data_IF_688609271936
#
_entry.id   IF_688609271936
#
_cell.length_a   1.000
_cell.length_b   1.000
_cell.length_c   1.000
_cell.angle_alpha   90.00
_cell.angle_beta   90.00
_cell.angle_gamma   90.00
#
_symmetry.space_group_name_H-M   'P 1'
#
loop_
_entity.id
_entity.type
_entity.pdbx_description
1 polymer ?
#
# COMPACT_ATOMS: atom_id res chain seq x y z
N UNK A 1 -32.11 -27.89 -46.00
CA UNK A 1 -32.72 -27.22 -45.50
C UNK A 1 -32.64 -27.18 -43.95
N UNK A 2 -32.08 -28.04 -43.62
CA UNK A 2 -31.62 -28.91 -42.00
C UNK A 2 -30.80 -28.47 -41.35
N UNK A 3 -29.53 -28.44 -41.68
CA UNK A 3 -28.32 -28.11 -40.77
C UNK A 3 -28.40 -27.11 -39.32
N UNK A 4 -29.00 -25.58 -40.38
CA UNK A 4 -29.06 -24.59 -39.64
C UNK A 4 -29.88 -24.75 -38.01
N UNK A 5 -31.29 -24.94 -38.14
CA UNK A 5 -32.34 -25.27 -36.95
C UNK A 5 -31.77 -26.18 -35.99
N UNK A 6 -30.97 -27.68 -36.83
CA UNK A 6 -30.54 -28.51 -35.71
C UNK A 6 -29.19 -27.44 -35.01
N UNK A 7 -28.32 -26.89 -35.59
CA UNK A 7 -27.51 -25.96 -34.92
C UNK A 7 -27.86 -25.51 -33.54
N UNK A 8 -28.94 -24.50 -33.99
CA UNK A 8 -29.65 -23.32 -32.88
C UNK A 8 -30.00 -24.12 -32.16
N UNK A 9 -30.53 -25.19 -31.85
CA UNK A 9 -31.50 -25.98 -31.30
C UNK A 9 -30.05 -26.51 -30.38
N UNK A 10 -29.25 -26.66 -30.90
CA UNK A 10 -27.76 -27.21 -30.11
C UNK A 10 -27.40 -26.39 -28.85
N UNK A 11 -27.10 -25.29 -29.69
CA UNK A 11 -26.71 -23.96 -28.35
C UNK A 11 -27.66 -23.77 -27.59
N UNK A 12 -29.30 -23.55 -27.63
CA UNK A 12 -30.30 -23.43 -26.74
C UNK A 12 -30.19 -24.36 -25.84
N UNK A 13 -29.71 -25.89 -25.83
CA UNK A 13 -29.65 -26.61 -25.10
C UNK A 13 -28.35 -26.63 -24.18
N UNK A 14 -27.65 -26.23 -24.89
CA UNK A 14 -25.96 -25.51 -24.11
C UNK A 14 -26.35 -24.65 -23.18
N UNK A 15 -27.21 -23.58 -23.63
CA UNK A 15 -27.26 -22.07 -23.17
C UNK A 15 -28.42 -22.88 -21.76
N UNK A 16 -29.42 -23.74 -21.87
CA UNK A 16 -30.09 -23.93 -20.81
C UNK A 16 -29.35 -24.72 -19.78
N UNK A 17 -28.58 -25.82 -20.45
CA UNK A 17 -27.41 -26.84 -19.40
C UNK A 17 -26.69 -25.93 -18.37
N UNK A 18 -26.04 -24.90 -18.96
CA UNK A 18 -25.30 -23.92 -18.34
C UNK A 18 -25.87 -23.07 -17.08
N UNK A 19 -27.61 -22.46 -17.77
CA UNK A 19 -27.91 -21.87 -17.02
C UNK A 19 -28.44 -22.85 -15.59
N UNK A 20 -29.18 -24.02 -16.04
CA UNK A 20 -29.65 -25.03 -14.70
C UNK A 20 -28.72 -25.04 -14.01
N UNK A 21 -27.37 -25.73 -14.36
CA UNK A 21 -26.22 -25.75 -13.47
C UNK A 21 -25.43 -24.52 -13.15
N UNK A 22 -25.69 -23.48 -13.35
CA UNK A 22 -24.94 -22.02 -12.59
C UNK A 22 -25.89 -21.99 -11.56
N UNK A 23 -27.77 -21.80 -11.68
CA UNK A 23 -28.46 -22.31 -10.54
C UNK A 23 -28.28 -23.13 -9.70
N UNK A 24 -27.79 -24.30 -9.85
CA UNK A 24 -28.22 -25.54 -9.10
C UNK A 24 -26.61 -25.31 -8.17
N UNK A 25 -25.39 -24.67 -8.74
CA UNK A 25 -24.49 -24.14 -8.39
C UNK A 25 -24.51 -23.36 -7.15
N UNK A 26 -25.32 -22.03 -7.45
CA UNK A 26 -25.38 -21.03 -6.79
C UNK A 26 -26.28 -21.57 -5.40
N UNK A 27 -27.64 -22.23 -5.90
CA UNK A 27 -28.15 -22.69 -4.54
C UNK A 27 -27.55 -23.50 -3.08
N UNK A 28 -26.47 -24.73 -3.92
CA UNK A 28 -25.77 -25.57 -3.24
C UNK A 28 -24.55 -24.99 -2.62
N UNK A 29 -24.08 -23.41 -3.03
CA UNK A 29 -22.71 -22.91 -2.67
C UNK A 29 -23.79 -22.16 -1.29
N UNK A 30 -24.62 -21.20 -1.58
CA UNK A 30 -25.61 -20.24 -0.28
C UNK A 30 -25.90 -21.21 0.51
N UNK A 31 -26.67 -22.72 0.31
CA UNK A 31 -26.66 -23.88 1.84
C UNK A 31 -25.23 -24.03 1.98
N UNK A 32 -24.58 -24.46 1.43
CA UNK A 32 -23.32 -24.68 2.45
C UNK A 32 -22.77 -23.49 3.12
N UNK A 33 -22.73 -22.40 2.62
CA UNK A 33 -22.38 -21.23 3.04
C UNK A 33 -23.35 -21.14 4.04
N UNK A 34 -24.27 -21.60 4.07
CA UNK A 34 -25.54 -20.75 5.47
C UNK A 34 -24.95 -22.30 6.76
N UNK A 35 -24.94 -23.10 5.77
CA UNK A 35 -24.32 -24.38 6.66
C UNK A 35 -23.56 -23.66 7.63
N UNK A 36 -21.96 -23.61 6.85
CA UNK A 36 -20.88 -22.77 7.60
C UNK A 36 -21.05 -21.81 8.37
N UNK A 37 -21.31 -20.89 7.86
CA UNK A 37 -22.02 -19.82 8.86
C UNK A 37 -22.64 -20.50 10.52
N UNK A 38 -23.27 -21.28 10.04
CA UNK A 38 -24.32 -21.60 11.27
C UNK A 38 -23.64 -22.43 12.52
N UNK A 39 -22.73 -23.21 11.57
CA UNK A 39 -21.55 -23.86 12.67
C UNK A 39 -20.44 -23.12 13.44
N UNK A 40 -20.04 -21.94 12.74
CA UNK A 40 -19.46 -21.21 13.16
C UNK A 40 -19.95 -20.26 14.90
N UNK A 41 -21.28 -20.09 14.30
CA UNK A 41 -22.09 -19.88 15.36
C UNK A 41 -22.96 -20.43 16.71
N UNK A 42 -22.80 -21.73 16.34
CA UNK A 42 -22.32 -22.79 17.33
C UNK A 42 -21.49 -23.17 18.35
N UNK A 43 -20.33 -22.65 17.71
CA UNK A 43 -19.45 -22.42 18.65
C UNK A 43 -18.85 -20.94 19.39
N UNK A 44 -20.03 -20.28 19.29
CA UNK A 44 -20.14 -19.22 20.24
C UNK A 44 -19.69 -17.95 19.40
N UNK A 45 -18.53 -18.07 18.11
CA UNK A 45 -18.43 -17.10 17.41
C UNK A 45 -19.12 -16.67 16.90
N UNK A 46 -18.81 -15.30 15.96
CA UNK A 46 -19.30 -14.32 15.12
C UNK A 46 -18.98 -14.26 13.73
N UNK A 47 -19.64 -14.39 13.02
CA UNK A 47 -19.67 -14.24 11.75
C UNK A 47 -19.97 -12.90 11.17
N UNK A 48 -19.21 -12.23 10.22
CA UNK A 48 -18.99 -11.02 10.02
C UNK A 48 -19.23 -10.85 8.66
N UNK A 49 -20.39 -10.71 7.68
CA UNK A 49 -20.27 -10.49 6.03
C UNK A 49 -19.81 -8.86 5.73
N UNK A 50 -18.87 -8.61 4.72
CA UNK A 50 -18.68 -7.62 4.70
C UNK A 50 -18.14 -6.20 5.62
N UNK A 51 -17.04 -7.09 6.59
CA UNK A 51 -16.99 -6.47 7.65
C UNK A 51 -16.21 -4.99 7.19
N UNK A 52 -16.42 -3.74 7.99
CA UNK A 52 -16.35 -2.94 8.15
C UNK A 52 -14.66 -2.65 7.97
N UNK A 53 -13.94 -1.22 7.68
CA UNK A 53 -13.14 -1.45 7.79
C UNK A 53 -12.00 -1.42 8.58
N UNK A 54 -12.24 -0.69 10.07
CA UNK A 54 -12.32 -0.85 10.98
C UNK A 54 -11.04 -1.92 11.78
N UNK A 55 -11.56 -3.41 10.97
CA UNK A 55 -11.45 -4.68 11.39
C UNK A 55 -10.09 -4.65 11.22
N UNK A 56 -9.39 -3.79 10.40
CA UNK A 56 -8.02 -3.85 9.66
C UNK A 56 -7.01 -2.74 10.24
N UNK A 57 -8.31 -1.54 10.23
CA UNK A 57 -7.53 -0.47 10.06
C UNK A 57 -6.22 -0.38 11.36
N UNK A 58 -5.79 -0.84 12.16
CA UNK A 58 -5.17 -1.27 13.40
C UNK A 58 -3.75 -1.85 13.14
N UNK A 59 -3.95 -2.58 11.70
CA UNK A 59 -2.66 -3.27 10.98
C UNK A 59 -1.98 -2.61 10.20
N UNK A 60 -0.66 -2.79 10.37
CA UNK A 60 0.60 -1.83 9.44
C UNK A 60 1.33 -2.51 8.48
N UNK A 61 1.54 -3.65 9.18
CA UNK A 61 2.82 -5.03 8.56
C UNK A 61 1.75 -5.86 7.35
N UNK A 62 2.54 -6.35 6.07
CA UNK A 62 1.96 -6.89 4.87
C UNK A 62 1.55 -7.91 6.02
N UNK A 63 0.61 -8.54 4.91
CA UNK A 63 -0.32 -8.08 3.20
C UNK A 63 -1.23 -6.54 4.07
N UNK A 64 -1.02 -6.03 5.18
CA UNK A 64 -1.57 -4.93 5.86
C UNK A 64 -0.38 -3.71 4.99
N UNK A 65 -1.15 -2.50 4.81
CA UNK A 65 0.03 -1.34 5.02
C UNK A 65 0.63 -1.46 3.50
N UNK A 66 0.38 -2.14 2.58
CA UNK A 66 0.85 -2.34 1.42
C UNK A 66 -0.26 -2.42 0.29
N UNK A 67 0.00 -1.16 -0.72
CA UNK A 67 -0.78 -1.01 -1.73
C UNK A 67 -1.94 0.32 -1.62
N UNK A 68 -2.52 0.29 -2.27
CA UNK A 68 -3.83 1.51 -2.09
C UNK A 68 -5.37 0.55 -1.91
N UNK A 69 -5.36 -0.70 -2.45
CA UNK A 69 -6.30 -1.39 -2.04
C UNK A 69 -6.27 -2.49 -1.12
N UNK A 70 -7.37 -2.42 -0.12
CA UNK A 70 -7.82 -3.30 0.86
C UNK A 70 -9.17 -3.18 0.89
N UNK A 71 -9.26 -4.66 0.66
CA UNK A 71 -10.68 -5.27 0.95
C UNK A 71 -10.94 -6.52 1.59
N UNK A 72 -11.16 -6.09 3.15
CA UNK A 72 -11.59 -7.02 4.06
C UNK A 72 -12.72 -7.56 3.51
N UNK A 73 -13.32 -9.08 3.51
CA UNK A 73 -14.34 -9.44 3.51
C UNK A 73 -15.60 -10.31 3.97
N UNK A 74 -14.87 -11.79 4.21
CA UNK A 74 -15.80 -12.38 5.46
C UNK A 74 -14.69 -12.18 6.58
N UNK A 75 -15.56 -12.34 7.87
CA UNK A 75 -14.48 -12.41 8.89
C UNK A 75 -15.62 -13.26 9.86
N UNK A 76 -14.94 -14.18 10.58
CA UNK A 76 -15.29 -14.84 12.12
C UNK A 76 -14.15 -14.21 13.49
N UNK A 77 -15.23 -14.02 14.42
CA UNK A 77 -14.55 -13.06 15.68
C UNK A 77 -14.90 -14.24 16.74
N UNK A 78 -14.47 -14.42 17.59
CA UNK A 78 -14.14 -14.67 18.92
C UNK A 78 -13.64 -14.21 19.91
N UNK A 79 -13.57 -15.78 21.04
CA UNK A 79 -12.51 -16.21 21.92
C UNK A 79 -11.94 -17.16 22.09
N UNK A 80 -10.91 -17.15 23.01
CA UNK A 80 -10.10 -18.85 22.87
C UNK A 80 -10.37 -19.43 24.27
N UNK A 81 -10.40 -20.12 24.50
CA UNK A 81 -11.00 -21.33 25.98
C UNK A 81 -10.48 -20.46 27.20
N UNK A 82 -8.93 -19.55 26.67
CA UNK A 82 -8.41 -18.60 28.24
C UNK A 82 -8.65 -17.21 28.31
N UNK A 83 -10.01 -17.08 27.13
CA UNK A 83 -10.70 -15.76 26.39
C UNK A 83 -10.08 -14.66 26.23
N UNK A 84 -8.87 -15.09 25.11
CA UNK A 84 -7.53 -14.32 24.39
C UNK A 84 -8.79 -13.81 23.05
N UNK A 85 -9.02 -12.61 22.59
CA UNK A 85 -10.05 -12.41 21.83
C UNK A 85 -9.27 -12.92 20.61
N UNK A 86 -10.04 -12.96 19.10
CA UNK A 86 -9.04 -13.31 17.95
C UNK A 86 -9.97 -13.24 16.76
N UNK A 87 -9.37 -12.87 15.80
CA UNK A 87 -10.41 -12.66 14.54
C UNK A 87 -9.44 -13.19 13.60
N UNK A 88 -10.00 -14.17 12.61
CA UNK A 88 -9.68 -14.84 11.08
C UNK A 88 -10.55 -14.31 9.99
N UNK A 89 -9.88 -13.82 9.29
CA UNK A 89 -10.68 -12.48 8.43
C UNK A 89 -10.10 -12.71 6.72
N UNK A 90 -11.06 -12.47 5.53
CA UNK A 90 -10.70 -12.92 4.12
C UNK A 90 -10.28 -11.17 3.94
N UNK A 91 -8.77 -11.53 3.37
CA UNK A 91 -8.50 -9.95 3.12
C UNK A 91 -7.52 -10.28 1.51
N UNK A 92 -8.18 -9.35 0.89
CA UNK A 92 -7.39 -8.59 -0.84
C UNK A 92 -6.58 -7.75 -0.51
N UNK A 93 -5.51 -7.66 -1.35
CA UNK A 93 -4.97 -6.22 -1.69
C UNK A 93 -4.53 -6.48 -3.52
N UNK A 94 -3.33 -5.60 -4.11
CA UNK A 94 -2.91 -5.58 -4.87
C UNK A 94 -1.89 -6.59 -5.40
N UNK A 95 -1.06 -7.56 -4.14
CA UNK A 95 -0.62 -7.97 -4.44
C UNK A 95 -0.28 -9.64 -3.31
N UNK A 96 -1.48 -9.50 -2.72
CA UNK A 96 -2.14 -10.68 -1.93
C UNK A 96 -3.53 -10.66 -2.03
N UNK A 97 -3.77 -12.08 -1.73
CA UNK A 97 -5.42 -12.29 -1.55
C UNK A 97 -5.21 -13.50 -0.37
N UNK A 98 -5.85 -13.45 0.31
CA UNK A 98 -6.33 -15.43 1.50
C UNK A 98 -6.75 -14.77 2.48
N UNK A 99 -6.73 -15.80 3.58
CA UNK A 99 -7.04 -15.74 4.77
C UNK A 99 -6.28 -15.33 5.63
N UNK A 100 -6.40 -14.21 6.98
CA UNK A 100 -5.68 -14.18 7.91
C UNK A 100 -5.81 -14.38 9.36
N UNK A 101 -5.24 -15.38 10.35
CA UNK A 101 -5.72 -15.40 11.49
C UNK A 101 -4.99 -14.88 12.59
N UNK A 102 -5.56 -13.83 13.20
CA UNK A 102 -5.08 -13.27 14.29
C UNK A 102 -5.56 -13.20 15.64
N UNK A 103 -4.69 -13.12 16.68
CA UNK A 103 -5.12 -13.35 17.94
C UNK A 103 -4.25 -12.21 19.03
N UNK A 104 -5.29 -11.60 19.79
CA UNK A 104 -4.60 -9.88 20.68
C UNK A 104 -3.56 -10.74 21.20
N UNK A 105 -2.67 -9.89 21.54
CA UNK A 105 -1.40 -9.77 22.53
C UNK A 105 -1.60 -8.85 23.67
N UNK A 106 -1.67 -8.35 24.80
CA UNK A 106 -1.32 -7.61 25.83
C UNK A 106 -1.16 -6.33 25.37
N UNK A 107 -0.30 -6.24 24.83
CA UNK A 107 0.46 -5.13 24.67
C UNK A 107 0.70 -4.57 23.04
N UNK A 108 1.25 -3.66 22.70
CA UNK A 108 1.78 -3.58 21.22
C UNK A 108 2.95 -3.35 21.43
N UNK A 109 3.49 -4.00 20.40
CA UNK A 109 5.22 -4.42 20.17
C UNK A 109 5.91 -4.57 18.74
N UNK A 110 6.27 -3.82 18.41
CA UNK A 110 7.23 -3.90 17.26
C UNK A 110 7.18 -4.84 16.10
N UNK A 111 7.29 -4.55 14.76
CA UNK A 111 7.50 -5.27 14.11
C UNK A 111 8.44 -6.97 14.21
N UNK A 112 7.88 -8.25 13.96
CA UNK A 112 8.54 -9.14 14.23
C UNK A 112 7.67 -9.79 12.73
N UNK A 113 8.59 -11.02 11.85
CA UNK A 113 8.04 -11.77 11.18
C UNK A 113 8.82 -12.90 11.19
N UNK A 114 8.18 -13.90 11.08
CA UNK A 114 8.63 -15.51 11.09
C UNK A 114 8.13 -16.24 9.97
N UNK A 115 9.13 -16.89 9.08
CA UNK A 115 8.22 -17.66 8.27
C UNK A 115 9.09 -19.32 8.44
N UNK A 116 8.39 -19.91 7.89
CA UNK A 116 8.85 -21.21 8.34
C UNK A 116 8.41 -22.60 7.31
N UNK A 117 9.15 -23.78 7.37
CA UNK A 117 8.25 -24.75 6.40
C UNK A 117 8.38 -24.31 4.91
N UNK A 118 7.34 -24.47 4.16
CA UNK A 118 6.95 -24.47 2.54
C UNK A 118 6.67 -22.99 2.41
N UNK A 119 7.02 -21.84 3.48
CA UNK A 119 6.80 -20.52 3.71
C UNK A 119 7.71 -19.28 3.22
N UNK A 120 7.52 -18.30 2.28
CA UNK A 120 8.52 -17.22 2.41
C UNK A 120 8.29 -15.87 3.04
N UNK A 121 9.11 -14.77 3.08
CA UNK A 121 8.43 -13.58 3.46
C UNK A 121 7.24 -13.43 2.62
N UNK A 122 6.72 -12.31 3.76
CA UNK A 122 5.42 -11.39 2.73
C UNK A 122 5.99 -11.03 1.74
N UNK A 123 5.01 -10.67 0.69
CA UNK A 123 5.67 -8.99 -0.38
C UNK A 123 5.81 -7.73 -0.12
N UNK A 124 6.88 -7.54 -0.26
CA UNK A 124 6.64 -5.83 0.45
C UNK A 124 7.64 -5.65 2.04
N UNK A 125 7.84 -6.87 2.26
CA UNK A 125 8.43 -6.76 3.82
C UNK A 125 9.50 -5.86 3.62
N UNK A 126 9.63 -5.05 4.31
CA UNK A 126 11.54 -4.24 4.36
C UNK A 126 11.95 -4.74 5.88
N UNK A 127 11.65 -5.13 6.81
CA UNK A 127 12.70 -5.60 7.86
C UNK A 127 13.73 -6.54 7.46
N UNK A 128 14.23 -6.15 8.39
CA UNK A 128 15.75 -6.98 7.50
C UNK A 128 15.68 -8.54 8.37
N UNK A 129 16.29 -9.37 6.93
CA UNK A 129 16.92 -10.76 7.98
C UNK A 129 17.48 -10.46 9.22
N UNK A 130 17.38 -11.23 10.46
CA UNK A 130 18.34 -11.65 11.28
C UNK A 130 18.45 -12.92 11.54
N UNK A 131 19.76 -13.39 12.36
CA UNK A 131 19.94 -15.00 12.53
C UNK A 131 18.67 -15.20 12.99
N UNK A 132 18.36 -16.50 12.96
CA UNK A 132 17.57 -17.03 13.70
C UNK A 132 17.68 -18.14 14.34
N UNK A 133 16.96 -18.35 15.97
CA UNK A 133 17.65 -18.80 17.20
C UNK A 133 17.73 -20.00 16.77
N UNK A 134 19.10 -21.17 17.00
CA UNK A 134 19.27 -22.25 16.78
C UNK A 134 18.10 -23.05 17.29
N UNK A 135 17.36 -23.07 18.35
CA UNK A 135 16.02 -23.56 18.88
C UNK A 135 15.08 -24.21 17.87
N UNK A 136 14.97 -22.96 16.25
CA UNK A 136 13.84 -23.12 15.67
C UNK A 136 14.47 -24.10 14.75
N UNK A 137 15.99 -24.58 14.81
CA UNK A 137 16.34 -25.40 13.79
C UNK A 137 16.70 -24.80 12.32
N UNK A 138 16.91 -25.71 11.28
CA UNK A 138 16.63 -25.35 9.66
C UNK A 138 15.93 -24.75 9.64
N UNK A 139 15.94 -24.01 8.44
CA UNK A 139 14.78 -23.83 7.54
C UNK A 139 13.70 -22.35 8.29
N UNK A 140 13.83 -21.59 8.87
CA UNK A 140 13.19 -20.48 9.57
C UNK A 140 13.79 -19.22 8.76
N UNK A 141 13.51 -18.48 8.78
CA UNK A 141 13.56 -17.02 8.60
C UNK A 141 13.07 -16.02 9.55
N UNK A 142 13.48 -14.99 9.66
CA UNK A 142 13.16 -14.25 10.80
C UNK A 142 13.65 -12.50 10.32
N UNK A 143 12.60 -11.94 10.36
CA UNK A 143 13.18 -10.31 10.10
C UNK A 143 11.71 -9.31 11.69
N UNK A 144 13.49 -8.54 11.92
CA UNK A 144 12.79 -7.51 12.53
C UNK A 144 13.31 -6.24 12.20
N UNK A 145 13.32 -5.01 12.62
CA UNK A 145 14.13 -3.57 12.49
C UNK A 145 15.17 -3.38 13.70
N UNK A 146 15.00 -4.37 14.91
CA UNK A 146 15.58 -3.82 16.31
C UNK A 146 16.09 -5.67 16.72
N UNK A 147 16.96 -5.82 16.45
CA UNK A 147 17.37 -7.24 16.75
C UNK A 147 17.85 -7.78 18.10
N UNK A 148 17.96 -6.56 18.95
CA UNK A 148 17.68 -6.53 20.42
C UNK A 148 16.68 -7.40 20.61
N UNK A 149 15.22 -6.85 20.28
CA UNK A 149 13.92 -7.11 20.03
C UNK A 149 13.32 -8.01 19.63
N UNK A 150 14.24 -9.07 18.55
CA UNK A 150 14.05 -10.19 17.95
C UNK A 150 14.23 -10.95 18.70
N UNK A 151 15.19 -11.05 19.40
CA UNK A 151 16.04 -11.87 20.54
C UNK A 151 15.19 -11.86 21.88
N UNK A 152 14.58 -11.06 22.10
CA UNK A 152 14.34 -11.50 23.53
C UNK A 152 12.84 -12.00 23.67
N UNK A 153 12.04 -11.48 22.20
CA UNK A 153 10.97 -12.56 21.67
C UNK A 153 11.26 -14.05 22.01
N UNK A 154 12.16 -14.23 20.92
CA UNK A 154 12.43 -15.54 20.53
C UNK A 154 12.76 -16.04 21.57
N UNK A 155 12.22 -16.42 22.58
CA UNK A 155 13.10 -17.63 23.71
C UNK A 155 12.49 -18.47 23.63
N UNK A 156 13.25 -19.72 23.51
CA UNK A 156 13.34 -21.59 23.61
C UNK A 156 12.46 -21.94 23.85
N UNK A 157 11.18 -21.27 24.63
CA UNK A 157 9.63 -21.32 25.16
C UNK A 157 8.42 -20.89 23.91
N UNK A 158 9.42 -19.90 23.39
CA UNK A 158 8.52 -19.52 22.00
C UNK A 158 8.78 -20.23 20.98
N UNK A 159 10.21 -20.50 20.64
CA UNK A 159 11.15 -21.40 19.18
C UNK A 159 9.92 -22.80 19.55
N UNK A 160 9.96 -23.40 20.53
CA UNK A 160 9.20 -24.64 20.90
C UNK A 160 7.51 -24.56 20.04
N UNK A 161 7.09 -23.29 20.72
CA UNK A 161 5.70 -23.58 20.34
C UNK A 161 5.29 -22.77 19.11
N UNK A 162 6.30 -22.07 18.28
CA UNK A 162 6.81 -21.72 16.71
C UNK A 162 6.78 -23.27 16.12
N UNK A 163 7.67 -24.10 16.40
CA UNK A 163 7.81 -26.12 15.61
C UNK A 163 6.52 -26.87 15.97
N UNK A 164 6.06 -26.36 16.79
CA UNK A 164 4.20 -27.29 17.40
C UNK A 164 3.74 -26.60 16.70
N UNK A 165 3.36 -25.27 16.12
CA UNK A 165 2.49 -24.97 15.18
C UNK A 165 2.74 -25.63 13.78
N UNK A 166 4.19 -25.21 13.24
CA UNK A 166 4.59 -25.78 11.97
C UNK A 166 4.26 -27.37 11.68
N UNK A 167 4.65 -27.74 12.81
CA UNK A 167 4.26 -29.41 12.66
C UNK A 167 2.93 -29.66 12.00
N UNK A 168 1.86 -28.60 12.18
CA UNK A 168 0.43 -28.86 11.94
C UNK A 168 0.18 -28.58 10.59
N UNK A 169 0.92 -27.46 9.84
CA UNK A 169 0.98 -27.08 8.72
C UNK A 169 1.64 -27.10 7.85
N UNK A 170 1.63 -26.56 6.38
CA UNK A 170 2.67 -26.74 5.39
C UNK A 170 3.58 -26.04 5.73
N UNK A 171 3.73 -24.85 6.61
CA UNK A 171 4.33 -23.94 6.75
C UNK A 171 3.99 -22.82 7.65
N UNK A 172 4.56 -22.19 8.32
CA UNK A 172 3.84 -20.71 9.48
C UNK A 172 4.32 -19.73 8.46
N UNK A 173 3.69 -18.55 8.20
CA UNK A 173 4.00 -16.88 8.09
C UNK A 173 3.28 -16.29 9.09
N UNK A 174 3.57 -16.09 10.35
CA UNK A 174 3.41 -15.09 11.25
C UNK A 174 4.11 -14.00 11.22
N UNK A 175 3.59 -13.09 11.84
CA UNK A 175 3.78 -12.04 12.23
C UNK A 175 3.73 -11.46 13.42
N UNK A 176 4.10 -10.30 13.99
CA UNK A 176 3.52 -9.42 15.47
C UNK A 176 3.14 -8.01 14.73
N UNK A 177 2.02 -7.49 14.67
CA UNK A 177 1.46 -6.01 13.79
C UNK A 177 0.64 -5.58 15.01
N UNK A 178 1.70 -4.54 16.00
CA UNK A 178 1.21 -3.85 16.91
C UNK A 178 0.50 -5.12 18.44
N UNK A 179 -0.64 -4.61 18.51
CA UNK A 179 -1.13 -5.55 19.53
C UNK A 179 -1.49 -6.98 18.98
N UNK A 180 -1.68 -7.40 17.76
CA UNK A 180 -1.58 -8.73 16.78
C UNK A 180 -0.70 -9.98 16.76
N UNK A 181 -0.38 -11.33 17.14
CA UNK A 181 0.15 -12.16 16.56
C UNK A 181 -0.99 -12.33 14.94
N UNK A 182 -0.32 -11.99 14.35
CA UNK A 182 -1.09 -12.65 12.60
C UNK A 182 -0.85 -13.72 11.89
N UNK A 183 -0.97 -14.31 11.42
CA UNK A 183 -0.95 -15.60 11.03
C UNK A 183 -1.25 -15.99 9.24
N UNK A 184 -0.59 -16.03 8.20
CA UNK A 184 -1.20 -16.44 7.02
C UNK A 184 -2.05 -17.51 7.14
N UNK A 185 -2.91 -17.85 5.92
CA UNK A 185 -3.28 -18.84 5.47
C UNK A 185 -3.73 -19.90 7.13
N UNK A 186 -4.88 -19.23 7.78
CA UNK A 186 -5.60 -20.38 8.71
C UNK A 186 -6.37 -21.30 8.16
N UNK A 187 -6.04 -22.94 9.14
CA UNK A 187 -6.78 -24.08 8.72
C UNK A 187 -8.41 -23.90 8.50
N UNK A 188 -9.09 -22.66 7.84
CA UNK A 188 -10.40 -22.52 8.30
C UNK A 188 -11.72 -23.28 7.71
N UNK A 189 -10.98 -24.70 6.91
CA UNK A 189 -12.06 -25.58 6.24
C UNK A 189 -12.45 -25.99 6.83
N UNK A 190 -12.00 -26.36 8.10
CA UNK A 190 -12.62 -26.97 9.02
C UNK A 190 -12.41 -26.66 9.79
N UNK A 191 -13.38 -26.62 10.45
CA UNK A 191 -13.77 -25.69 12.24
C UNK A 191 -13.30 -25.98 13.20
N UNK A 192 -12.94 -27.69 13.18
CA UNK A 192 -12.32 -27.76 14.59
C UNK A 192 -11.17 -28.02 14.58
N UNK A 193 -10.40 -28.26 13.22
CA UNK A 193 -8.97 -28.22 12.98
C UNK A 193 -8.58 -26.33 13.18
N UNK A 194 -9.51 -25.17 12.70
CA UNK A 194 -9.34 -23.60 12.90
C UNK A 194 -9.23 -23.51 14.95
N UNK A 195 -10.52 -24.15 15.54
CA UNK A 195 -10.26 -24.12 16.64
C UNK A 195 -9.38 -24.62 17.14
N UNK A 196 -8.89 -25.82 17.25
CA UNK A 196 -7.31 -26.19 17.53
C UNK A 196 -6.50 -25.47 17.09
N UNK A 197 -6.26 -25.10 16.25
CA UNK A 197 -4.92 -24.05 15.64
C UNK A 197 -5.43 -22.45 16.70
N UNK A 198 -6.37 -21.95 16.69
CA UNK A 198 -6.64 -20.40 17.16
C UNK A 198 -5.92 -20.99 18.82
N UNK A 199 -6.28 -21.85 19.46
CA UNK A 199 -5.77 -21.91 20.99
C UNK A 199 -4.30 -22.62 20.60
N UNK A 200 -3.57 -23.12 20.22
CA UNK A 200 -2.26 -22.89 19.79
C UNK A 200 -1.68 -21.82 19.74
N UNK A 201 -2.87 -20.42 18.71
CA UNK A 201 -1.78 -19.16 18.66
C UNK A 201 -2.22 -18.80 19.98
N UNK A 202 -3.29 -18.81 20.59
CA UNK A 202 -3.26 -18.03 21.94
C UNK A 202 -2.31 -18.66 22.59
N UNK A 203 -1.75 -19.85 22.77
CA UNK A 203 -0.78 -19.92 23.82
C UNK A 203 0.40 -19.38 23.65
N UNK A 204 0.59 -19.18 21.91
CA UNK A 204 2.10 -18.61 21.45
C UNK A 204 2.00 -16.85 21.64
N UNK A 205 0.95 -16.67 21.86
CA UNK A 205 0.39 -15.01 22.62
C UNK A 205 0.62 -14.98 23.86
N UNK A 206 0.36 -16.18 24.60
CA UNK A 206 0.42 -15.39 26.04
C UNK A 206 2.12 -15.82 26.14
N UNK A 207 2.82 -16.72 25.41
CA UNK A 207 4.42 -16.69 25.44
C UNK A 207 4.68 -15.60 25.54
N UNK A 208 4.27 -14.71 24.35
CA UNK A 208 4.98 -13.09 24.49
C UNK A 208 4.85 -12.47 24.90
N UNK A 209 3.15 -12.47 25.80
CA UNK A 209 2.43 -11.52 26.70
C UNK A 209 3.59 -12.09 28.38
N UNK A 210 4.13 -13.45 28.44
CA UNK A 210 4.73 -13.57 29.41
C UNK A 210 6.34 -13.14 29.69
N UNK A 211 7.17 -12.63 28.38
CA UNK A 211 8.46 -12.13 28.18
C UNK A 211 8.38 -11.02 28.53
N UNK A 212 9.40 -10.43 29.42
CA UNK A 212 9.80 -9.26 29.69
C UNK A 212 9.90 -8.08 28.25
N UNK A 213 9.06 -7.30 27.97
CA UNK A 213 8.99 -6.51 26.75
C UNK A 213 8.73 -4.82 27.03
N UNK A 214 9.35 -4.52 28.52
CA UNK A 214 8.23 -3.60 28.61
C UNK A 214 9.08 -2.18 28.10
N UNK A 215 10.50 -2.27 27.92
CA UNK A 215 10.62 -1.21 26.88
C UNK A 215 10.53 -0.84 25.35
N UNK A 216 9.76 -2.06 24.91
CA UNK A 216 9.43 -2.24 23.17
C UNK A 216 7.96 -1.82 23.31
N UNK A 217 7.06 -1.04 24.23
CA UNK A 217 6.01 -1.27 24.55
C UNK A 217 5.69 0.13 22.95
N UNK A 218 4.78 -0.09 22.34
CA UNK A 218 5.18 0.73 21.39
C UNK A 218 3.47 1.57 21.73
N UNK A 219 3.50 3.27 21.45
CA UNK A 219 2.48 3.74 21.44
C UNK A 219 0.78 3.41 20.69
N UNK A 220 -0.50 4.01 21.04
CA UNK A 220 -1.45 3.23 20.16
C UNK A 220 -1.40 4.64 19.21
N UNK A 221 -0.95 3.98 18.24
CA UNK A 221 -1.12 5.13 16.58
C UNK A 221 -2.90 5.73 16.36
N UNK A 222 -3.06 6.92 15.66
CA UNK A 222 -4.31 7.41 15.54
C UNK A 222 -5.07 6.62 14.61
N UNK A 223 -6.04 6.46 14.78
CA UNK A 223 -7.27 5.43 14.44
C UNK A 223 -7.69 5.90 12.79
N UNK A 224 -6.43 5.73 12.14
CA UNK A 224 -5.80 5.81 10.39
C UNK A 224 -5.40 5.21 9.52
N UNK A 225 -5.61 4.75 8.53
CA UNK A 225 -5.04 3.82 7.44
C UNK A 225 -3.51 4.08 7.31
N UNK A 226 -2.69 3.54 8.15
CA UNK A 226 -1.07 3.95 7.82
C UNK A 226 -0.62 2.92 6.55
N UNK A 227 0.60 2.83 6.05
CA UNK A 227 0.92 2.34 5.01
C UNK A 227 2.23 1.84 6.04
N UNK A 228 2.65 0.93 5.38
CA UNK A 228 4.17 0.02 5.98
C UNK A 228 5.10 0.54 6.01
N UNK A 229 5.99 0.65 6.44
CA UNK A 229 7.21 2.16 6.86
C UNK A 229 7.07 3.10 7.05
N UNK A 230 5.59 3.59 6.60
CA UNK A 230 4.83 5.23 6.91
C UNK A 230 4.11 5.36 7.85
N UNK A 231 4.61 5.63 8.81
CA UNK A 231 3.37 5.72 10.45
C UNK A 231 2.50 7.37 9.72
N UNK A 232 3.15 8.18 9.06
CA UNK A 232 2.70 9.51 8.80
C UNK A 232 1.99 9.72 7.52
N UNK A 233 2.03 8.32 6.96
CA UNK A 233 1.53 8.45 5.30
C UNK A 233 -0.64 7.63 6.11
N UNK A 234 -1.29 8.78 5.64
CA UNK A 234 -2.47 7.99 6.09
C UNK A 234 -3.42 8.40 4.85
N UNK A 235 -4.43 7.25 4.34
CA UNK A 235 -5.07 7.15 3.56
C UNK A 235 -6.81 8.18 4.00
N UNK A 236 -6.91 8.94 2.85
CA UNK A 236 -8.36 9.58 2.96
C UNK A 236 -9.49 9.16 2.26
N UNK A 237 -9.02 8.08 0.96
CA UNK A 237 -9.94 8.41 0.00
C UNK A 237 -10.41 9.17 -1.35
N UNK A 238 -11.72 10.01 -0.46
CA UNK A 238 -11.86 11.05 -1.53
C UNK A 238 -12.17 12.39 -1.24
N UNK A 239 -11.46 13.30 -1.65
CA UNK A 239 -10.97 14.63 -1.11
C UNK A 239 -11.22 15.65 -2.33
N UNK A 240 -12.71 15.59 -2.74
CA UNK A 240 -12.87 16.37 -4.39
C UNK A 240 -12.48 18.16 -4.14
N UNK A 241 -12.08 18.68 -2.75
CA UNK A 241 -11.81 19.81 -2.43
C UNK A 241 -10.75 20.26 -2.86
N UNK A 242 -9.39 18.88 -2.98
CA UNK A 242 -7.96 19.18 -3.75
C UNK A 242 -8.26 19.71 -4.99
N UNK A 243 -8.98 19.60 -5.67
CA UNK A 243 -9.14 20.27 -7.28
C UNK A 243 -9.15 21.73 -7.54
N UNK A 244 -9.57 22.04 -6.42
CA UNK A 244 -9.43 24.00 -6.51
C UNK A 244 -8.05 24.24 -6.51
N UNK A 245 -7.10 23.90 -5.84
CA UNK A 245 -5.99 24.16 -5.99
C UNK A 245 -4.42 23.68 -6.53
N UNK A 246 -5.09 22.09 -6.96
CA UNK A 246 -3.88 21.31 -7.55
C UNK A 246 -3.69 21.36 -8.83
N UNK A 247 -2.51 21.17 -9.55
CA UNK A 247 -2.92 21.64 -10.81
C UNK A 247 -2.99 20.58 -11.94
N UNK A 248 -4.48 20.11 -11.88
CA UNK A 248 -5.30 19.13 -12.54
C UNK A 248 -5.51 19.69 -13.90
N UNK A 249 -6.10 18.36 -14.58
CA UNK A 249 -6.40 19.01 -16.27
C UNK A 249 -7.92 19.34 -15.86
N UNK A 250 -8.08 20.67 -16.37
CA UNK A 250 -9.51 20.97 -16.09
C UNK A 250 -10.34 20.96 -16.82
N UNK A 251 -9.96 20.20 -18.13
CA UNK A 251 -11.04 19.81 -19.41
C UNK A 251 -11.96 18.48 -18.93
N UNK A 252 -13.15 18.73 -19.83
CA UNK A 252 -14.18 17.80 -19.81
C UNK A 252 -15.09 17.95 -18.51
N UNK A 253 -15.74 17.41 -18.16
CA UNK A 253 -16.44 17.34 -16.74
C UNK A 253 -16.71 15.77 -16.16
N UNK A 254 -17.14 15.88 -14.62
CA UNK A 254 -17.09 14.89 -13.69
C UNK A 254 -16.45 14.31 -13.07
N UNK A 255 -15.18 15.85 -12.73
CA UNK A 255 -14.00 15.68 -12.21
C UNK A 255 -14.05 15.08 -10.62
N UNK A 256 -13.33 14.09 -10.49
CA UNK A 256 -13.17 13.36 -9.12
C UNK A 256 -11.78 12.82 -8.62
N UNK A 257 -11.45 12.90 -6.94
CA UNK A 257 -9.98 12.43 -6.53
C UNK A 257 -10.61 11.13 -6.23
N UNK A 258 -9.81 10.13 -6.15
CA UNK A 258 -9.44 8.78 -5.57
C UNK A 258 -8.14 8.57 -4.99
N UNK A 259 -8.79 7.40 -4.16
CA UNK A 259 -7.25 6.81 -3.57
C UNK A 259 -6.56 8.53 -3.07
N UNK A 260 -6.67 9.51 -2.27
CA UNK A 260 -6.27 10.31 -1.98
C UNK A 260 -5.55 10.04 -0.50
N UNK A 261 -4.35 10.82 -0.70
CA UNK A 261 -3.08 9.89 0.59
C UNK A 261 -2.55 11.58 0.82
N UNK A 262 -2.67 11.72 2.52
CA UNK A 262 -1.83 12.55 2.86
C UNK A 262 -0.95 11.84 3.95
N UNK A 263 0.84 12.54 3.79
CA UNK A 263 1.65 11.94 4.83
C UNK A 263 2.65 12.94 4.88
N UNK A 264 3.78 12.41 5.59
CA UNK A 264 4.78 12.79 5.25
C UNK A 264 6.21 11.81 5.72
N UNK A 265 7.57 12.33 5.32
CA UNK A 265 8.84 11.62 5.48
C UNK A 265 9.45 11.93 6.32
N UNK A 266 9.71 11.76 7.55
CA UNK A 266 10.37 12.27 8.71
C UNK A 266 10.46 13.83 8.34
N UNK A 267 11.79 14.11 8.25
CA UNK A 267 11.69 15.49 8.20
C UNK A 267 11.28 16.41 6.90
N UNK A 268 11.09 15.64 6.01
CA UNK A 268 10.41 16.22 4.66
C UNK A 268 9.34 17.01 4.29
N UNK A 269 8.98 17.45 3.40
CA UNK A 269 7.79 18.44 2.97
C UNK A 269 6.69 17.68 3.31
N UNK A 270 5.69 17.66 4.10
CA UNK A 270 4.38 16.84 3.55
C UNK A 270 3.52 17.25 2.89
N UNK A 271 2.87 15.92 2.25
CA UNK A 271 2.53 16.05 0.94
C UNK A 271 1.06 15.34 0.72
N UNK A 272 0.43 15.77 -0.24
CA UNK A 272 -1.11 14.99 -0.82
C UNK A 272 -0.53 13.93 -2.21
N UNK A 273 -1.34 13.45 -2.36
CA UNK A 273 -1.00 12.28 -3.40
C UNK A 273 -2.94 11.83 -3.57
N UNK A 274 -3.06 11.82 -4.77
CA UNK A 274 -4.16 11.37 -5.71
C UNK A 274 -4.07 10.69 -7.24
N UNK A 275 -5.33 9.90 -7.61
CA UNK A 275 -5.59 10.03 -8.59
C UNK A 275 -6.47 10.75 -9.34
N UNK A 276 -6.56 12.05 -10.06
CA UNK A 276 -7.54 12.52 -10.54
C UNK A 276 -8.68 11.97 -11.94
N UNK A 277 -9.79 11.99 -11.76
CA UNK A 277 -10.47 11.25 -13.08
C UNK A 277 -11.67 12.38 -13.63
N UNK A 278 -11.39 12.12 -14.96
CA UNK A 278 -12.43 13.13 -15.76
C UNK A 278 -12.86 12.59 -16.80
N UNK A 279 -14.17 12.62 -17.64
CA UNK A 279 -14.62 12.65 -18.60
C UNK A 279 -15.02 13.36 -19.56
N UNK A 280 -14.51 13.06 -20.98
CA UNK A 280 -14.83 13.76 -22.11
C UNK A 280 -15.77 13.16 -23.05
N UNK A 281 -16.51 13.87 -23.88
CA UNK A 281 -17.72 13.43 -24.59
C UNK A 281 -17.67 13.90 -25.84
N UNK A 282 -17.42 12.97 -27.03
CA UNK A 282 -17.48 13.50 -28.52
C UNK A 282 -19.14 12.82 -28.87
N UNK A 283 -19.32 13.29 -30.26
CA UNK A 283 -19.99 12.95 -30.98
C UNK A 283 -20.05 12.28 -32.14
N UNK A 284 -19.79 11.12 -32.41
CA UNK A 284 -19.64 10.24 -33.67
C UNK A 284 -20.96 9.46 -34.51
N UNK A 285 -20.91 10.13 -35.63
CA UNK A 285 -21.64 9.89 -36.41
C UNK A 285 -20.95 8.76 -37.40
N UNK A 286 -22.35 7.60 -37.66
CA UNK A 286 -22.11 6.47 -38.17
C UNK A 286 -22.85 6.31 -39.35
N UNK A 287 -22.69 5.46 -40.40
CA UNK A 287 -24.10 4.93 -41.21
C UNK A 287 -24.46 3.83 -40.97
N UNK A 288 -25.75 3.28 -40.71
CA UNK A 288 -26.79 2.49 -40.43
C UNK A 288 -26.06 1.46 -41.48
N UNK A 289 -26.73 0.24 -41.66
CA UNK A 289 -27.11 -1.21 -42.34
C UNK A 289 -27.96 -0.53 -43.74
N UNK A 290 -28.98 0.10 -43.32
CA UNK A 290 -29.89 1.09 -44.16
C UNK A 290 -29.81 2.46 -45.01
N UNK A 291 -27.73 2.72 -44.60
CA UNK A 291 -27.73 4.10 -45.21
C UNK A 291 -28.16 4.92 -44.56
N UNK A 292 -28.46 5.24 -43.71
CA UNK A 292 -28.80 6.41 -42.90
C UNK A 292 -28.25 6.61 -41.75
N UNK A 293 -27.60 8.47 -41.85
CA UNK A 293 -26.67 8.64 -40.80
C UNK A 293 -27.42 8.99 -39.34
N UNK A 294 -26.78 8.07 -38.55
CA UNK A 294 -26.83 8.05 -37.27
C UNK A 294 -25.68 9.12 -36.23
N UNK A 295 -26.22 9.54 -35.50
CA UNK A 295 -24.90 9.78 -33.87
C UNK A 295 -24.80 9.30 -33.12
N UNK A 296 -23.98 9.28 -32.27
CA UNK A 296 -24.22 8.78 -31.47
C UNK A 296 -23.03 9.20 -30.22
N UNK A 297 -23.20 9.63 -28.85
CA UNK A 297 -22.27 10.15 -27.84
C UNK A 297 -21.35 8.83 -27.45
N UNK A 298 -20.11 9.33 -27.20
CA UNK A 298 -19.08 8.64 -26.74
C UNK A 298 -18.95 9.48 -25.61
N UNK A 299 -18.49 8.47 -24.68
CA UNK A 299 -18.14 9.08 -23.49
C UNK A 299 -16.69 8.43 -22.71
N UNK A 300 -15.46 9.12 -22.74
CA UNK A 300 -14.03 8.99 -22.80
C UNK A 300 -13.81 8.58 -21.34
N UNK A 301 -13.25 8.01 -20.62
CA UNK A 301 -13.07 8.28 -18.83
C UNK A 301 -10.78 8.55 -19.29
N UNK A 302 -11.07 9.85 -18.61
CA UNK A 302 -9.33 9.78 -18.67
C UNK A 302 -8.88 9.97 -16.64
N UNK A 303 -7.58 9.40 -16.35
CA UNK A 303 -7.17 9.64 -15.55
C UNK A 303 -5.82 10.46 -15.24
N UNK A 304 -5.43 10.79 -14.03
CA UNK A 304 -4.11 11.21 -14.17
C UNK A 304 -3.70 11.54 -12.59
N UNK A 305 -2.35 10.71 -12.37
CA UNK A 305 -1.43 10.68 -10.98
C UNK A 305 -1.04 12.53 -10.46
N UNK A 306 -1.80 12.34 -9.13
CA UNK A 306 -1.22 14.06 -8.95
C UNK A 306 -0.06 13.93 -7.19
N UNK A 307 0.64 14.55 -7.42
CA UNK A 307 1.72 14.42 -6.07
C UNK A 307 1.95 15.74 -6.17
N UNK A 308 1.96 16.39 -4.69
CA UNK A 308 2.47 17.67 -4.43
C UNK A 308 3.01 17.52 -2.87
N UNK A 309 4.30 18.13 -3.11
CA UNK A 309 4.45 18.63 -1.50
C UNK A 309 4.49 19.72 -1.18
N UNK A 310 4.53 20.32 0.03
CA UNK A 310 4.32 21.62 0.75
C UNK A 310 5.52 21.61 1.46
N UNK A 311 5.65 23.01 0.47
CA UNK A 311 7.16 23.55 1.26
C UNK A 311 6.99 24.64 2.37
N UNK A 312 7.85 24.95 3.18
CA UNK A 312 7.72 25.82 4.64
C UNK A 312 7.38 27.49 4.00
N UNK A 313 8.07 27.68 3.19
CA UNK A 313 8.19 28.64 2.05
C UNK A 313 7.56 29.08 0.85
N UNK A 314 7.40 30.12 0.05
CA UNK A 314 6.85 30.28 -1.34
C UNK A 314 8.27 30.32 -1.70
N UNK A 315 8.49 29.38 -2.79
CA UNK A 315 9.92 29.67 -3.47
C UNK A 315 9.61 29.98 -5.07
N UNK A 316 10.26 30.74 -5.30
CA UNK A 316 10.19 30.85 -7.10
C UNK A 316 9.88 30.10 -8.02
N UNK A 317 8.87 29.94 -8.85
CA UNK A 317 9.02 29.03 -10.08
C UNK A 317 9.99 28.53 -10.42
N UNK A 318 10.46 27.41 -10.50
CA UNK A 318 11.16 26.46 -11.03
C UNK A 318 10.88 24.95 -11.71
N UNK A 319 10.89 24.51 -13.02
CA UNK A 319 10.81 23.50 -13.48
C UNK A 319 11.87 22.30 -13.80
N UNK A 320 12.17 21.40 -13.38
CA UNK A 320 13.10 20.22 -13.42
C UNK A 320 12.08 19.20 -14.70
N UNK A 321 12.62 19.80 -15.72
CA UNK A 321 11.96 18.44 -16.42
C UNK A 321 13.09 17.82 -17.44
N UNK A 322 12.80 16.78 -18.08
CA UNK A 322 13.54 15.88 -18.95
C UNK A 322 14.25 16.78 -20.09
N UNK A 323 14.82 16.71 -21.07
CA UNK A 323 15.41 17.24 -21.89
C UNK A 323 14.00 16.56 -23.05
N UNK A 324 13.21 17.79 -23.87
CA UNK A 324 12.34 17.58 -24.86
C UNK A 324 12.95 18.40 -26.31
N UNK A 325 11.56 18.80 -26.86
CA UNK A 325 11.77 19.82 -27.70
C UNK A 325 11.86 21.09 -27.06
N UNK A 326 12.06 21.22 -26.92
CA UNK A 326 12.05 22.74 -25.61
C UNK A 326 13.34 23.18 -25.38
N UNK A 327 14.02 24.35 -25.25
CA UNK A 327 15.03 25.24 -24.61
C UNK A 327 15.27 25.44 -23.06
N UNK A 328 15.35 24.84 -22.15
CA UNK A 328 15.20 25.55 -21.39
C UNK A 328 16.93 26.53 -20.57
N UNK A 329 16.95 27.29 -19.63
CA UNK A 329 18.41 27.27 -19.06
C UNK A 329 19.23 26.65 -19.76
N UNK A 330 20.41 27.23 -19.97
CA UNK A 330 21.95 26.30 -20.21
C UNK A 330 22.48 26.62 -18.67
N UNK A 331 23.08 25.63 -18.93
CA UNK A 331 24.18 25.54 -17.68
C UNK A 331 25.96 25.14 -17.79
N UNK A 332 26.53 25.10 -17.22
CA UNK A 332 28.26 24.51 -17.78
C UNK A 332 28.18 23.44 -18.15
N UNK A 333 26.79 22.26 -17.29
CA UNK A 333 27.87 21.06 -17.67
C UNK A 333 26.68 20.49 -19.11
N UNK A 334 27.45 20.34 -20.08
CA UNK A 334 26.96 19.88 -21.59
C UNK A 334 26.07 18.76 -21.39
N UNK A 335 26.72 17.82 -20.70
CA UNK A 335 26.08 16.68 -21.03
C UNK A 335 24.40 16.79 -19.55
N UNK A 336 24.53 17.64 -18.81
CA UNK A 336 23.12 18.42 -17.75
C UNK A 336 22.37 18.21 -18.80
N UNK A 337 23.11 19.61 -19.92
CA UNK A 337 21.88 20.30 -20.58
C UNK A 337 21.23 19.38 -22.24
N UNK A 338 21.78 18.02 -21.94
CA UNK A 338 21.65 16.95 -22.92
C UNK A 338 20.43 16.15 -22.14
N UNK A 339 20.35 16.26 -21.13
CA UNK A 339 19.15 14.93 -20.33
C UNK A 339 17.93 15.84 -19.49
N UNK A 340 18.58 17.27 -19.01
CA UNK A 340 17.55 18.27 -18.40
C UNK A 340 16.93 19.07 -19.52
N UNK A 341 15.65 19.82 -19.08
CA UNK A 341 15.41 20.91 -19.13
C UNK A 341 14.82 21.46 -18.07
N UNK A 342 15.35 23.21 -17.56
CA UNK A 342 15.34 23.95 -16.72
C UNK A 342 14.94 25.01 -17.19
N UNK A 343 13.28 25.20 -16.77
CA UNK A 343 12.71 26.59 -16.51
C UNK A 343 12.55 27.57 -15.38
N UNK A 344 12.93 28.57 -15.04
CA UNK A 344 12.63 29.90 -14.25
C UNK A 344 12.12 30.91 -14.76
N UNK A 345 11.33 31.45 -13.84
CA UNK A 345 11.22 33.25 -14.14
C UNK A 345 12.45 34.03 -14.10
N UNK A 346 13.30 33.56 -12.83
CA UNK A 346 14.66 34.16 -13.17
C UNK A 346 15.62 33.23 -13.23
N UNK A 347 16.55 33.46 -14.04
CA UNK A 347 17.67 32.78 -14.14
C UNK A 347 19.14 32.71 -13.24
N UNK A 348 19.07 33.78 -12.46
CA UNK A 348 19.67 34.13 -11.45
C UNK A 348 19.60 32.70 -10.42
N UNK A 349 18.31 32.44 -10.08
CA UNK A 349 17.56 31.83 -9.11
C UNK A 349 17.72 30.25 -9.20
N UNK A 350 17.40 30.34 -10.81
CA UNK A 350 17.92 28.63 -11.04
C UNK A 350 19.02 28.42 -11.27
N UNK A 351 20.51 29.41 -11.30
CA UNK A 351 21.73 29.00 -11.21
C UNK A 351 21.90 28.67 -9.63
N UNK A 352 21.42 29.79 -8.48
CA UNK A 352 21.45 29.81 -7.06
C UNK A 352 20.93 28.34 -7.12
N UNK A 353 20.23 28.11 -6.83
CA UNK A 353 19.42 26.88 -7.08
C UNK A 353 20.56 25.35 -7.72
N UNK A 354 20.60 25.54 -9.19
CA UNK A 354 21.58 24.25 -9.64
C UNK A 354 22.64 24.34 -10.10
N UNK A 355 23.45 24.76 -8.95
CA UNK A 355 24.52 24.45 -9.06
C UNK A 355 25.42 23.42 -9.41
N UNK A 356 26.47 23.17 -8.95
CA UNK A 356 27.46 21.98 -9.94
C UNK A 356 26.94 21.12 -8.95
N UNK A 357 27.00 20.97 -7.77
CA UNK A 357 26.60 19.33 -6.91
C UNK A 357 25.12 18.82 -7.06
N UNK A 358 24.61 20.20 -7.34
CA UNK A 358 22.72 19.62 -7.68
C UNK A 358 22.59 19.30 -8.99
N UNK A 359 23.53 19.35 -10.07
CA UNK A 359 23.52 18.74 -11.13
C UNK A 359 23.92 17.30 -11.06
N UNK A 360 25.00 17.49 -10.44
CA UNK A 360 25.02 15.93 -9.91
C UNK A 360 24.70 14.85 -9.37
N UNK A 361 23.62 15.69 -8.30
CA UNK A 361 22.82 14.84 -7.48
C UNK A 361 21.34 14.69 -8.66
N UNK A 362 21.12 15.16 -9.60
CA UNK A 362 19.87 15.39 -10.74
C UNK A 362 20.45 14.06 -11.10
N UNK A 363 21.48 14.48 -12.33
CA UNK A 363 22.12 13.09 -13.29
C UNK A 363 22.48 11.67 -12.31
N UNK A 364 22.64 11.82 -11.10
CA UNK A 364 22.98 10.49 -10.45
C UNK A 364 21.33 9.84 -10.06
N UNK A 365 20.24 10.71 -9.38
CA UNK A 365 19.29 9.99 -8.87
C UNK A 365 17.99 9.78 -9.78
N UNK A 366 18.20 10.31 -11.34
CA UNK A 366 17.08 9.87 -12.41
C UNK A 366 15.43 10.24 -11.55
N UNK A 367 15.25 11.44 -10.72
CA UNK A 367 13.73 11.29 -10.39
C UNK A 367 12.86 12.06 -11.47
N UNK A 368 11.42 11.85 -11.17
CA UNK A 368 10.52 12.25 -11.96
C UNK A 368 10.71 13.62 -12.25
N UNK A 369 10.43 14.08 -13.31
CA UNK A 369 10.15 15.72 -13.70
C UNK A 369 8.96 16.64 -12.33
N UNK A 370 9.56 17.33 -12.12
CA UNK A 370 8.45 18.46 -10.87
C UNK A 370 8.73 19.64 -11.01
N UNK A 371 8.01 20.72 -10.90
CA UNK A 371 7.90 22.29 -11.01
C UNK A 371 7.68 22.47 -9.49
N UNK A 372 8.17 23.56 -9.03
CA UNK A 372 8.17 24.58 -7.95
C UNK A 372 7.05 25.69 -8.30
N UNK A 373 5.69 26.07 -7.78
CA UNK A 373 5.17 26.95 -8.10
C UNK A 373 4.49 27.28 -6.36
N UNK A 374 4.81 28.77 -6.17
CA UNK A 374 4.73 29.06 -4.52
C UNK A 374 5.11 28.05 -4.01
N UNK A 375 4.33 27.68 -2.53
CA UNK A 375 4.27 26.49 -1.59
C UNK A 375 3.84 25.30 -1.74
N UNK A 376 4.26 24.79 -3.18
CA UNK A 376 4.22 23.35 -3.70
C UNK A 376 5.33 23.13 -4.96
N UNK A 377 5.67 21.86 -4.54
CA UNK A 377 6.20 21.37 -5.35
C UNK A 377 5.54 20.01 -6.12
N UNK A 378 5.45 20.45 -7.15
CA UNK A 378 4.43 19.19 -7.70
C UNK A 378 4.92 18.31 -9.09
N UNK A 379 4.70 16.64 -8.82
CA UNK A 379 5.37 15.76 -9.70
C UNK A 379 4.45 15.85 -10.55
N UNK A 380 5.09 15.10 -11.79
CA UNK A 380 4.64 13.79 -12.97
C UNK A 380 5.30 13.06 -12.44
N UNK A 381 4.94 11.91 -11.45
CA UNK A 381 5.00 10.70 -11.11
C UNK A 381 4.35 9.57 -11.89
N UNK A 382 4.00 9.73 -12.49
CA UNK A 382 3.92 8.39 -14.14
C UNK A 382 2.68 7.49 -14.01
N UNK A 383 2.89 7.32 -11.64
CA UNK A 383 1.79 6.05 -11.86
C UNK A 383 1.50 7.22 -10.48
N UNK A 384 0.30 6.82 -9.89
CA UNK A 384 -0.04 7.04 -8.38
C UNK A 384 0.17 5.28 -7.88
N UNK A 385 1.04 5.49 -6.94
CA UNK A 385 1.54 4.14 -6.16
C UNK A 385 2.36 4.57 -4.94
N UNK A 386 2.37 3.15 -4.07
CA UNK A 386 3.41 4.07 -2.75
C UNK A 386 5.10 4.09 -2.97
N UNK A 387 5.20 3.25 -3.84
CA UNK A 387 6.69 2.95 -4.82
C UNK A 387 7.05 4.69 -5.21
N UNK A 388 6.33 5.01 -5.88
CA UNK A 388 6.65 6.54 -6.99
C UNK A 388 6.58 7.48 -5.45
N UNK A 389 5.36 7.45 -4.90
CA UNK A 389 5.54 8.22 -4.07
C UNK A 389 6.55 8.63 -2.76
N UNK A 390 7.23 7.38 -2.83
CA UNK A 390 8.25 7.42 -1.56
C UNK A 390 9.58 7.40 -2.19
N UNK A 391 9.60 7.27 -3.46
CA UNK A 391 10.81 7.73 -4.70
C UNK A 391 10.97 8.98 -4.69
N UNK A 392 9.60 9.69 -5.06
CA UNK A 392 9.56 11.23 -5.61
C UNK A 392 9.50 12.01 -3.93
N UNK A 393 9.91 11.34 -2.72
CA UNK A 393 9.91 11.76 -1.28
C UNK A 393 11.07 12.28 -1.57
N UNK A 394 11.86 10.85 -1.65
CA UNK A 394 13.13 10.62 -0.78
C UNK A 394 14.16 11.52 -1.91
N UNK A 395 13.51 11.91 -3.24
CA UNK A 395 14.06 12.79 -4.37
C UNK A 395 14.01 13.92 -3.68
N UNK A 396 12.71 14.60 -3.97
CA UNK A 396 13.11 16.05 -3.11
C UNK A 396 13.58 16.13 -2.12
N UNK A 397 13.85 15.05 -1.13
CA UNK A 397 14.35 15.88 -0.32
C UNK A 397 16.05 16.06 0.08
N UNK A 398 16.37 15.34 -0.78
CA UNK A 398 17.66 15.24 -1.35
C UNK A 398 17.89 16.39 -2.19
N UNK A 399 16.73 16.69 -2.95
CA UNK A 399 17.34 18.02 -3.74
C UNK A 399 17.06 18.93 -3.06
N UNK A 400 16.01 19.14 -1.93
CA UNK A 400 16.01 20.34 -1.07
C UNK A 400 17.17 20.65 0.04
N UNK A 401 17.67 19.39 0.16
CA UNK A 401 18.78 19.43 1.13
C UNK A 401 20.37 19.81 0.77
N UNK A 402 19.87 19.65 -0.80
CA UNK A 402 20.88 20.31 -1.33
C UNK A 402 21.50 21.67 -2.07
N UNK A 403 20.14 22.37 -1.56
CA UNK A 403 20.18 23.74 -1.86
C UNK A 403 20.56 24.74 -1.00
N UNK A 404 21.78 26.01 -1.38
CA UNK A 404 22.35 26.17 -0.86
C UNK A 404 21.83 26.83 0.70
N UNK A 405 22.63 27.40 1.43
CA UNK A 405 21.64 28.07 2.64
C UNK A 405 21.59 29.63 2.01
N UNK A 406 22.09 30.00 1.41
CA UNK A 406 22.01 31.64 0.60
C UNK A 406 20.89 31.55 0.13
N UNK A 407 20.52 30.72 -0.17
CA UNK A 407 19.05 30.86 -1.39
C UNK A 407 17.69 31.01 -0.22
N UNK A 408 18.00 29.75 0.95
CA UNK A 408 17.22 29.60 1.94
C UNK A 408 16.70 30.98 2.72
N UNK A 409 18.00 31.98 2.98
CA UNK A 409 17.92 32.90 3.39
C UNK A 409 17.40 34.45 2.19
N UNK A 410 17.78 34.21 1.31
CA UNK A 410 17.14 35.06 0.36
C UNK A 410 15.27 35.15 0.67
N UNK A 411 14.89 34.00 0.61
CA UNK A 411 13.44 34.10 0.41
C UNK A 411 13.27 34.01 2.15
N UNK A 412 13.70 34.36 3.05
CA UNK A 412 13.27 34.47 4.36
C UNK A 412 13.83 33.85 5.72
N UNK A 413 14.70 32.28 5.35
CA UNK A 413 14.37 31.59 6.45
C UNK A 413 15.75 31.62 6.71
N UNK A 414 16.10 31.83 8.11
CA UNK A 414 17.37 31.76 8.98
C UNK A 414 18.99 30.53 8.56
N UNK A 415 18.23 29.40 8.74
CA UNK A 415 18.53 28.24 8.04
C UNK A 415 18.14 27.39 7.16
N UNK A 416 18.62 26.46 6.65
CA UNK A 416 18.01 25.21 5.67
C UNK A 416 16.92 24.39 6.23
N UNK A 417 15.63 24.44 6.06
CA UNK A 417 14.54 23.47 6.74
C UNK A 417 15.19 22.39 6.71
N UNK A 418 15.65 21.19 5.61
CA UNK A 418 15.44 20.22 5.18
C UNK A 418 17.49 19.91 5.58
N UNK A 419 17.74 19.33 6.45
CA UNK A 419 19.08 18.60 6.55
C UNK A 419 19.09 17.82 5.15
N UNK A 420 20.26 17.32 5.05
CA UNK A 420 20.97 17.06 3.83
C UNK A 420 20.73 15.61 4.09
N UNK A 421 20.29 14.49 3.31
CA UNK A 421 20.34 13.30 3.18
C UNK A 421 21.48 12.05 3.60
N UNK A 422 21.65 11.92 4.73
CA UNK A 422 22.90 10.90 4.81
C UNK A 422 22.08 9.72 3.34
N UNK A 423 23.14 9.69 2.64
CA UNK A 423 22.62 8.72 1.36
C UNK A 423 23.34 7.51 1.86
N UNK A 424 22.82 6.34 2.52
CA UNK A 424 23.42 5.23 2.89
C UNK A 424 24.13 4.31 1.64
N UNK A 425 25.62 4.68 1.80
CA UNK A 425 26.54 4.24 0.93
C UNK A 425 25.86 3.08 0.12
N UNK A 426 25.77 2.97 -1.17
CA UNK A 426 25.85 2.37 -2.09
C UNK A 426 25.87 0.90 -1.27
N UNK A 427 25.00 -0.02 -0.97
CA UNK A 427 25.36 -1.51 -0.81
C UNK A 427 24.81 -2.23 -1.73
#
# INVERSE_FOLDING_TARGET
MNSGAAVVLVFLVIAAVLVVGGITWGIVALVRRQAYINSVKQRGWLFVNSPAFDAVARLGNPPFGIGFERRPDDQIIGATSTGRPFQVIEYKNDHWSGWVGMVTLSRRLPELWITGGETGPRYGVLAQDVPAPPQLGPGWRVGALDVPYANAVLTAQLCQQLNALAAGQPGVNLSIDGDQVVVLDPPRKELDKLGQWLEQLGALAAVIDATPLDQWIQPEPPPRLTFYHHPEWYWIGVDDSLLEFTPVNRGGHGHRTDQVIRGRDGDGPPFIAFEHHWKTQRTESYTDSNGNSQTRTVTEHHSEPILGFQLPIRMPPLTVGRKGLSSGIEFESAEFNRRFAIFAQDPKYAYDVIHPRQMEYLMASQGAPFRIEGEWVWFSPGEHSQPAIAHCSAYLRGFLGGVPRFVWRNLGLSESPFPPLEIPAAR
#
